data_IF_965941376279
#
_entry.id   IF_965941376279
#
_cell.length_a   1.000
_cell.length_b   1.000
_cell.length_c   1.000
_cell.angle_alpha   90.00
_cell.angle_beta   90.00
_cell.angle_gamma   90.00
#
_symmetry.space_group_name_H-M   'P 1'
#
loop_
_entity.id
_entity.type
_entity.pdbx_description
1 polymer ?
#
# COMPACT_ATOMS: atom_id res chain seq x y z
N UNK A 1 9.43 13.30 -4.64
CA UNK A 1 9.02 11.90 -4.76
C UNK A 1 9.53 10.52 -4.27
N UNK A 2 10.26 10.73 -4.99
CA UNK A 2 11.17 8.76 -4.31
C UNK A 2 11.41 8.98 -2.68
N UNK A 3 11.82 9.93 -2.32
CA UNK A 3 11.43 9.78 -0.69
C UNK A 3 10.09 9.43 -0.08
N UNK A 4 9.34 9.70 -0.74
CA UNK A 4 7.99 9.41 -0.06
C UNK A 4 7.63 8.77 -0.74
N UNK A 5 7.93 8.21 -1.92
CA UNK A 5 7.46 6.10 -2.20
C UNK A 5 8.37 5.31 -1.21
N UNK A 6 9.41 5.74 -1.27
CA UNK A 6 10.54 4.75 -0.07
C UNK A 6 9.78 4.91 1.28
N UNK A 7 9.30 6.05 1.63
CA UNK A 7 8.28 6.39 2.99
C UNK A 7 7.10 5.33 2.95
N UNK A 8 6.39 5.14 2.10
CA UNK A 8 5.71 4.27 1.50
C UNK A 8 5.23 3.03 1.17
N UNK A 9 6.43 2.55 0.81
CA UNK A 9 6.43 1.11 0.86
C UNK A 9 7.13 0.89 2.13
N UNK A 10 8.25 1.28 2.85
CA UNK A 10 8.74 1.09 3.88
C UNK A 10 7.33 0.40 5.27
N UNK A 11 6.15 1.56 4.72
CA UNK A 11 5.24 1.51 5.74
C UNK A 11 4.65 0.54 5.59
N UNK A 12 3.83 -0.08 4.07
CA UNK A 12 3.73 -1.31 3.52
C UNK A 12 4.49 -2.58 3.83
N UNK A 13 5.96 -2.69 3.68
CA UNK A 13 6.58 -3.46 3.88
C UNK A 13 6.44 -3.42 5.74
N UNK A 14 6.34 -2.77 6.73
CA UNK A 14 6.43 -3.20 8.20
C UNK A 14 4.94 -3.33 8.13
N UNK A 15 3.83 -2.77 7.85
CA UNK A 15 2.13 -3.30 7.92
C UNK A 15 2.36 -4.79 7.56
N UNK A 16 2.74 -5.23 6.42
CA UNK A 16 2.40 -6.46 5.95
C UNK A 16 3.40 -7.78 6.79
N UNK A 17 4.61 -7.52 6.77
CA UNK A 17 5.68 -8.51 7.94
C UNK A 17 4.65 -8.62 9.25
N UNK A 18 4.46 -7.07 10.08
CA UNK A 18 4.31 -6.49 11.47
C UNK A 18 3.09 -7.60 11.62
N UNK A 19 2.16 -7.34 10.50
CA UNK A 19 0.49 -8.00 10.55
C UNK A 19 0.69 -9.45 10.28
N UNK A 20 1.81 -10.31 9.75
CA UNK A 20 1.87 -11.61 9.57
C UNK A 20 2.38 -12.62 10.84
N UNK A 21 3.21 -11.79 11.56
CA UNK A 21 3.98 -12.25 12.99
C UNK A 21 3.08 -11.80 13.61
N UNK A 22 2.41 -10.45 13.78
CA UNK A 22 1.71 -10.20 15.04
C UNK A 22 0.11 -11.20 15.03
N UNK A 23 0.14 -11.71 14.19
CA UNK A 23 -1.22 -12.82 13.78
C UNK A 23 -0.61 -14.08 13.89
N UNK A 24 0.41 -14.37 14.66
CA UNK A 24 1.00 -15.95 14.94
C UNK A 24 1.38 -16.50 13.53
N UNK A 25 1.63 -16.09 12.48
CA UNK A 25 1.58 -16.33 10.85
C UNK A 25 0.69 -17.25 10.23
N UNK A 26 -0.73 -17.14 10.58
CA UNK A 26 -2.14 -17.73 10.47
C UNK A 26 -2.41 -17.24 8.80
N UNK A 27 -2.60 -16.13 8.87
CA UNK A 27 -3.04 -15.21 7.47
C UNK A 27 -1.83 -14.88 6.68
N UNK A 28 -1.70 -15.69 5.73
CA UNK A 28 -0.33 -15.12 4.84
C UNK A 28 -0.91 -14.53 3.93
N UNK A 29 -2.05 -14.02 3.87
CA UNK A 29 -2.88 -12.68 2.97
C UNK A 29 -2.33 -11.84 3.50
N UNK A 30 -1.88 -11.33 5.21
CA UNK A 30 -1.27 -10.38 5.76
C UNK A 30 -0.10 -9.95 5.19
N UNK A 31 1.08 -10.97 4.28
CA UNK A 31 1.67 -10.27 3.55
C UNK A 31 1.43 -9.42 2.14
N UNK A 32 0.14 -9.56 1.86
CA UNK A 32 0.16 -9.31 0.42
C UNK A 32 0.40 -7.17 0.53
N UNK A 33 0.30 -6.58 1.44
CA UNK A 33 0.92 -5.09 1.41
C UNK A 33 2.54 -5.12 2.08
N UNK A 34 3.15 -6.39 2.10
CA UNK A 34 4.19 -6.32 2.16
C UNK A 34 5.36 -6.49 1.05
N UNK A 35 4.46 -7.54 -0.20
CA UNK A 35 4.49 -7.34 -1.43
C UNK A 35 4.46 -6.03 -2.21
N UNK A 36 3.16 -5.99 -2.48
CA UNK A 36 3.44 -4.09 -2.49
C UNK A 36 4.35 -3.18 -2.04
N UNK A 37 4.84 -3.32 -0.53
CA UNK A 37 5.97 -2.50 -0.10
C UNK A 37 7.04 -2.66 -0.54
N UNK A 38 7.71 -4.05 -1.09
CA UNK A 38 8.79 -4.47 -1.61
C UNK A 38 9.07 -3.90 -2.66
N UNK A 39 8.00 -4.25 -3.37
CA UNK A 39 7.65 -3.20 -5.04
C UNK A 39 7.99 -2.12 -4.76
N UNK A 40 7.51 -1.12 -4.14
CA UNK A 40 7.13 0.47 -4.39
C UNK A 40 8.70 1.06 -3.62
N UNK A 41 8.70 -0.04 -2.73
CA UNK A 41 10.88 0.50 -2.25
C UNK A 41 11.65 0.06 -3.78
N UNK A 42 11.45 -0.70 -4.18
CA UNK A 42 12.20 -0.93 -5.47
C UNK A 42 12.13 0.21 -6.47
N UNK A 43 11.12 0.76 -6.74
CA UNK A 43 10.61 1.75 -7.83
C UNK A 43 11.10 3.07 -7.13
N UNK A 44 11.00 3.25 -5.75
CA UNK A 44 11.46 4.43 -5.03
C UNK A 44 12.99 4.86 -5.03
N UNK A 45 13.58 3.52 -5.29
CA UNK A 45 15.15 3.40 -5.45
C UNK A 45 15.32 3.99 -6.91
N UNK A 46 14.22 3.14 -7.86
CA UNK A 46 14.80 3.63 -9.46
C UNK A 46 14.20 5.03 -9.50
N UNK A 47 14.13 5.86 -8.88
CA UNK A 47 13.30 7.23 -8.87
C UNK A 47 14.09 8.11 -8.25
N UNK A 48 16.00 7.70 -8.07
CA UNK A 48 16.92 8.43 -8.08
C UNK A 48 17.85 8.91 -8.75
N UNK A 49 17.09 7.54 -9.92
CA UNK A 49 18.17 7.51 -11.13
C UNK A 49 17.68 8.61 -12.40
N UNK A 50 17.76 9.51 -13.01
CA UNK A 50 17.53 10.47 -13.78
C UNK A 50 16.92 9.87 -14.50
N UNK A 51 17.49 8.67 -15.58
CA UNK A 51 16.82 8.59 -16.79
C UNK A 51 15.73 7.18 -16.75
N UNK A 52 15.54 6.95 -15.11
CA UNK A 52 14.34 6.36 -14.76
C UNK A 52 13.55 6.90 -13.62
N UNK A 53 13.81 7.86 -13.65
CA UNK A 53 12.88 9.08 -12.61
C UNK A 53 11.08 8.53 -13.08
N UNK A 54 10.90 9.21 -14.38
CA UNK A 54 9.67 9.42 -14.81
C UNK A 54 8.95 8.26 -14.65
N UNK A 55 9.59 7.06 -15.53
CA UNK A 55 9.11 5.89 -15.29
C UNK A 55 8.70 5.21 -14.29
N UNK A 56 9.79 5.23 -13.52
CA UNK A 56 9.83 4.94 -11.82
C UNK A 56 8.45 5.17 -10.72
N UNK A 57 8.00 6.42 -11.18
CA UNK A 57 7.15 7.46 -10.45
C UNK A 57 5.81 6.94 -11.06
N UNK A 58 5.87 7.17 -12.84
CA UNK A 58 4.72 6.64 -13.23
C UNK A 58 3.86 4.99 -12.73
N UNK A 59 5.08 4.26 -12.50
CA UNK A 59 5.28 2.73 -12.13
C UNK A 59 3.98 2.97 -10.57
N UNK A 60 4.89 3.99 -9.38
CA UNK A 60 4.68 3.79 -8.36
C UNK A 60 3.54 4.33 -8.23
N UNK A 61 2.91 5.09 -9.10
CA UNK A 61 1.49 5.61 -8.61
C UNK A 61 0.30 4.65 -9.29
N UNK A 62 0.53 3.79 -10.69
CA UNK A 62 -0.11 2.64 -10.67
C UNK A 62 -0.32 1.84 -10.07
N UNK A 63 0.99 1.53 -8.92
CA UNK A 63 1.30 0.55 -7.57
C UNK A 63 -0.30 1.11 -6.43
N UNK A 64 0.21 2.22 -6.50
CA UNK A 64 -1.10 3.04 -5.49
C UNK A 64 -2.49 2.75 -6.02
N UNK A 65 -2.30 3.06 -7.06
CA UNK A 65 -3.76 2.68 -7.79
C UNK A 65 -4.54 1.43 -7.24
N UNK A 66 -3.28 0.09 -7.53
CA UNK A 66 -3.60 -1.46 -7.77
C UNK A 66 -4.07 -2.11 -6.33
N UNK A 67 -3.21 -0.89 -5.26
CA UNK A 67 -2.96 -1.11 -3.57
C UNK A 67 -4.81 -1.10 -3.52
N UNK A 68 -5.09 0.40 -3.40
CA UNK A 68 -6.95 1.01 -3.82
C UNK A 68 -7.47 -0.41 -3.83
N UNK A 69 -7.40 -0.60 -5.22
CA UNK A 69 -8.33 -1.78 -5.61
C UNK A 69 -8.49 -3.00 -5.25
N UNK A 70 -7.04 -3.50 -5.02
CA UNK A 70 -6.34 -4.93 -4.26
C UNK A 70 -7.31 -4.80 -2.79
N UNK A 71 -7.61 -3.93 -1.93
CA UNK A 71 -8.03 -3.61 -1.21
C UNK A 71 -9.74 -3.46 -0.59
N UNK A 72 -10.18 -3.30 -1.96
CA UNK A 72 -11.79 -3.03 -1.84
C UNK A 72 -12.62 -4.22 -1.39
N UNK A 73 -12.38 -5.60 -1.29
CA UNK A 73 -12.95 -6.58 -0.78
C UNK A 73 -13.20 -6.30 0.93
N UNK A 74 -11.75 -6.20 1.06
CA UNK A 74 -11.39 -5.53 2.80
C UNK A 74 -12.50 -4.04 3.27
N UNK A 75 -12.27 -2.97 2.44
CA UNK A 75 -12.96 -1.61 2.83
C UNK A 75 -14.46 -2.24 2.73
N UNK A 76 -15.15 -2.94 1.63
CA UNK A 76 -16.67 -3.14 1.99
C UNK A 76 -17.13 -4.15 3.42
N UNK A 77 -15.84 -4.65 3.84
CA UNK A 77 -16.17 -5.22 4.79
C UNK A 77 -15.74 -4.72 6.47
N UNK A 78 -15.39 -3.25 6.00
CA UNK A 78 -14.84 -2.84 7.60
C UNK A 78 -15.96 -2.38 7.89
N UNK A 79 -17.23 -1.79 7.16
CA UNK A 79 -18.30 -1.35 8.38
C UNK A 79 -18.86 -2.08 9.30
N UNK A 80 -19.11 -3.65 8.73
CA UNK A 80 -19.11 -4.69 9.66
C UNK A 80 -18.68 -5.03 10.79
N UNK A 81 -17.39 -4.71 10.33
CA UNK A 81 -16.33 -5.37 11.45
C UNK A 81 -16.32 -4.26 12.87
N UNK A 82 -16.38 -2.54 12.37
CA UNK A 82 -16.77 -1.66 12.93
C UNK A 82 -18.01 -1.93 14.02
N UNK A 83 -19.00 -2.26 13.47
CA UNK A 83 -20.21 -2.62 14.07
C UNK A 83 -20.36 -3.63 15.54
N UNK A 84 -19.03 -4.52 15.09
CA UNK A 84 -18.96 -5.65 15.99
C UNK A 84 -19.48 -6.79 15.31
N UNK A 85 -19.95 -6.95 13.85
CA UNK A 85 -20.14 -7.85 12.96
C UNK A 85 -19.30 -9.23 13.09
N UNK A 86 -20.15 -10.42 13.17
CA UNK A 86 -18.99 -11.03 12.67
C UNK A 86 -18.17 -11.45 11.26
N UNK A 87 -17.00 -11.16 11.25
CA UNK A 87 -16.39 -10.73 10.27
C UNK A 87 -14.83 -12.21 9.83
N UNK A 88 -14.94 -13.06 9.26
CA UNK A 88 -13.91 -14.36 9.39
C UNK A 88 -12.57 -14.24 9.60
N UNK A 89 -12.49 -13.05 8.72
CA UNK A 89 -10.77 -12.50 8.62
C UNK A 89 -10.82 -11.13 9.24
N UNK A 90 -10.95 -10.54 10.70
CA UNK A 90 -10.48 -9.65 10.87
C UNK A 90 -9.41 -8.72 10.63
N UNK A 91 -8.59 -9.30 10.77
CA UNK A 91 -7.14 -9.23 10.45
C UNK A 91 -7.05 -8.77 9.26
N UNK A 92 -7.30 -9.48 8.15
CA UNK A 92 -7.40 -8.84 6.80
C UNK A 92 -7.84 -7.84 6.73
N UNK A 93 -9.43 -7.70 7.25
CA UNK A 93 -9.76 -6.40 6.68
C UNK A 93 -9.08 -5.10 7.28
N UNK A 94 -8.47 -5.39 8.59
CA UNK A 94 -7.61 -4.61 9.69
C UNK A 94 -6.41 -3.68 8.34
N UNK A 95 -5.57 -5.14 7.75
CA UNK A 95 -4.62 -4.58 6.75
C UNK A 95 -5.30 -4.24 5.52
N UNK A 96 -5.91 -4.54 4.78
CA UNK A 96 -6.53 -3.91 3.50
C UNK A 96 -7.38 -2.34 3.58
N UNK A 97 -7.84 -1.87 5.28
CA UNK A 97 -7.84 -0.66 5.08
C UNK A 97 -7.15 0.03 5.27
N UNK A 98 -5.75 -0.41 6.37
CA UNK A 98 -4.59 0.21 6.36
C UNK A 98 -3.81 0.56 4.80
N UNK A 99 -3.54 -0.62 4.01
CA UNK A 99 -3.05 -0.54 2.68
C UNK A 99 -4.05 0.52 1.81
N UNK A 100 -5.35 0.49 2.08
CA UNK A 100 -6.05 1.65 1.10
C UNK A 100 -5.90 3.38 1.41
N UNK A 101 -5.68 2.91 2.64
CA UNK A 101 -5.05 4.47 3.05
C UNK A 101 -4.27 4.95 2.39
N UNK A 102 -2.82 4.25 3.20
CA UNK A 102 -1.83 4.21 2.57
C UNK A 102 -1.42 4.97 0.94
N UNK A 103 -1.75 4.02 0.32
CA UNK A 103 -2.26 3.98 -1.19
C UNK A 103 -3.02 4.86 -1.59
N UNK A 104 -3.91 5.33 -0.79
CA UNK A 104 -5.01 6.66 -1.39
C UNK A 104 -3.96 7.81 -1.15
N UNK A 105 -3.21 7.67 -0.11
CA UNK A 105 -2.65 8.74 0.02
C UNK A 105 -1.18 8.98 -0.53
N UNK A 106 -0.76 8.25 -1.14
CA UNK A 106 0.03 8.04 -1.96
C UNK A 106 -0.05 8.47 -3.84
N UNK A 107 -0.89 8.33 -3.49
CA UNK A 107 -1.73 8.23 -4.81
C UNK A 107 -2.23 9.83 -5.18
N UNK A 108 -2.36 10.67 -3.82
CA UNK A 108 -2.73 11.56 -3.79
C UNK A 108 -1.96 12.72 -4.13
N UNK A 109 -0.60 12.44 -3.52
CA UNK A 109 0.44 13.09 -3.54
C UNK A 109 0.95 12.92 -5.21
N UNK A 110 1.07 11.96 -5.68
CA UNK A 110 2.23 11.18 -6.76
C UNK A 110 0.77 12.10 -8.09
N UNK A 111 -0.26 11.82 -7.95
CA UNK A 111 -0.97 13.11 -9.04
C UNK A 111 -0.99 14.58 -8.63
N UNK A 112 -0.80 15.00 -7.61
CA UNK A 112 -0.44 16.42 -7.12
C UNK A 112 1.11 16.53 -7.83
N UNK A 113 2.15 15.69 -7.83
CA UNK A 113 3.24 16.21 -8.15
C UNK A 113 3.41 15.84 -9.85
N UNK A 114 1.94 15.12 -10.70
CA UNK A 114 2.28 14.98 -12.16
C UNK A 114 1.57 16.49 -12.37
N UNK A 115 0.26 16.31 -12.08
CA UNK A 115 -0.08 17.92 -11.97
C UNK A 115 0.82 19.45 -11.86
N UNK A 116 1.41 19.25 -10.69
CA UNK A 116 2.61 20.59 -10.49
C UNK A 116 3.59 20.07 -11.58
N UNK A 117 3.39 19.56 -12.46
CA UNK A 117 4.53 19.27 -13.66
C UNK A 117 5.24 19.69 -13.21
N UNK A 118 6.35 18.62 -12.02
CA UNK A 118 7.94 18.55 -11.99
C UNK A 118 8.31 19.57 -11.66
#
# INVERSE_FOLDING_TARGET
MANVTLGYGAALTALGVGGYFGTGKQSKTALIPAAFGAVALGLGLLARSPHLRTGALGSAALLSGLGIAGSAKGLAKLPELLSGGEVERPAAVISQSIMAGLSALHLAMAARALLRGT
#
